data_IF_637712143809
#
_entry.id   IF_637712143809
#
_cell.length_a   1.000
_cell.length_b   1.000
_cell.length_c   1.000
_cell.angle_alpha   90.00
_cell.angle_beta   90.00
_cell.angle_gamma   90.00
#
_symmetry.space_group_name_H-M   'P 1'
#
loop_
_entity.id
_entity.type
_entity.pdbx_description
1 polymer ?
#
# COMPACT_ATOMS: atom_id res chain seq x y z
N UNK A 1 -28.37 7.31 7.06
CA UNK A 1 -27.95 6.79 5.63
C UNK A 1 -26.49 6.54 5.70
N UNK A 2 -26.05 5.49 5.19
CA UNK A 2 -24.54 4.59 5.05
C UNK A 2 -24.00 5.66 3.65
N UNK A 3 -23.00 6.45 4.18
CA UNK A 3 -22.31 7.45 3.07
C UNK A 3 -21.55 6.45 2.20
N UNK A 4 -21.91 6.93 0.83
CA UNK A 4 -21.07 5.79 0.11
C UNK A 4 -19.39 6.21 -0.39
N UNK A 5 -19.06 5.80 -0.39
CA UNK A 5 -17.52 5.65 -0.96
C UNK A 5 -17.11 5.82 -1.98
N UNK A 6 -16.31 6.64 -2.45
CA UNK A 6 -16.09 6.71 -3.75
C UNK A 6 -14.57 6.38 -4.22
N UNK A 7 -13.72 6.10 -3.07
CA UNK A 7 -12.87 4.67 -3.41
C UNK A 7 -12.53 4.11 -2.54
N UNK A 8 -11.83 2.62 -2.16
CA UNK A 8 -11.64 2.09 -1.42
C UNK A 8 -10.68 1.27 -1.12
N UNK A 9 -9.57 1.25 -0.86
CA UNK A 9 -8.57 -0.11 -1.42
C UNK A 9 -7.91 -0.51 0.46
N UNK A 10 -7.18 -1.96 0.09
CA UNK A 10 -6.84 -2.61 1.38
C UNK A 10 -4.86 -2.90 0.51
N UNK A 11 -4.14 -2.46 1.25
CA UNK A 11 -2.48 -2.85 1.41
C UNK A 11 -1.98 -4.27 2.55
N UNK A 12 -2.29 -5.00 2.31
CA UNK A 12 -1.35 -5.78 3.04
C UNK A 12 -0.01 -6.08 3.44
N UNK A 13 0.57 -5.69 3.84
CA UNK A 13 1.75 -5.50 4.79
C UNK A 13 2.65 -6.92 5.21
N UNK A 14 1.67 -7.73 5.20
CA UNK A 14 1.78 -8.90 6.42
C UNK A 14 3.00 -9.78 6.44
N UNK A 15 3.89 -10.20 4.94
CA UNK A 15 5.20 -10.78 4.68
C UNK A 15 6.27 -9.73 4.38
N UNK A 16 6.35 -8.60 5.11
CA UNK A 16 7.08 -7.53 4.88
C UNK A 16 7.44 -7.66 6.33
N UNK A 17 6.05 -7.35 7.47
CA UNK A 17 6.34 -7.07 8.52
C UNK A 17 7.27 -7.82 9.19
N UNK A 18 7.17 -8.80 8.50
CA UNK A 18 7.99 -10.26 9.31
C UNK A 18 9.11 -9.97 8.64
N UNK A 19 9.96 -9.61 7.64
CA UNK A 19 11.15 -9.93 7.24
C UNK A 19 12.08 -8.46 7.37
N UNK A 20 11.44 -7.76 7.25
CA UNK A 20 11.98 -6.47 7.47
C UNK A 20 11.59 -4.79 8.50
N UNK A 21 10.76 -5.25 9.31
CA UNK A 21 10.33 -4.65 10.45
C UNK A 21 9.99 -3.33 9.81
N UNK A 22 9.20 -3.26 8.49
CA UNK A 22 8.50 -1.87 8.02
C UNK A 22 7.48 -2.05 8.60
N UNK A 23 7.54 -0.64 9.58
CA UNK A 23 6.11 -0.27 9.94
C UNK A 23 4.93 0.75 9.18
N UNK A 24 3.92 -0.46 9.44
CA UNK A 24 2.64 0.39 8.47
C UNK A 24 2.29 1.69 9.03
N UNK A 25 2.56 2.15 10.36
CA UNK A 25 2.45 3.59 10.25
C UNK A 25 3.23 4.80 9.84
N UNK A 26 4.57 4.22 9.43
CA UNK A 26 5.44 5.05 8.93
C UNK A 26 5.00 5.05 7.85
N UNK A 27 4.23 4.00 7.22
CA UNK A 27 3.77 4.66 5.92
C UNK A 27 2.53 5.34 5.32
N UNK A 28 1.89 5.65 6.52
CA UNK A 28 0.63 6.24 6.61
C UNK A 28 1.19 7.54 7.17
N UNK A 29 2.25 7.98 7.64
CA UNK A 29 2.61 9.23 7.80
C UNK A 29 3.61 9.42 5.93
N UNK A 30 4.08 8.84 5.86
CA UNK A 30 4.21 9.24 4.23
C UNK A 30 3.33 9.67 3.62
N UNK A 31 2.18 8.77 3.48
CA UNK A 31 0.85 9.09 2.68
C UNK A 31 0.35 10.46 3.13
N UNK A 32 0.25 11.32 4.23
CA UNK A 32 -0.11 12.25 4.80
C UNK A 32 1.08 13.43 3.30
N UNK A 33 2.38 13.23 3.66
CA UNK A 33 2.94 14.21 3.13
C UNK A 33 3.31 14.43 1.50
N UNK A 34 2.69 12.75 1.11
CA UNK A 34 2.77 12.38 -0.56
C UNK A 34 1.47 12.65 -1.02
N UNK A 35 0.76 11.94 -1.09
CA UNK A 35 -0.67 11.61 -1.03
C UNK A 35 -1.56 13.34 -1.93
N UNK A 36 -1.72 13.16 -3.49
CA UNK A 36 -1.87 14.43 -3.84
C UNK A 36 -3.61 13.59 -4.09
N UNK A 37 -4.42 15.16 -3.60
CA UNK A 37 -5.90 15.49 -4.20
C UNK A 37 -5.72 16.50 -5.07
N UNK A 38 -6.29 16.06 -6.63
CA UNK A 38 -6.64 17.33 -7.72
C UNK A 38 -4.78 17.53 -7.53
N UNK A 39 -3.51 16.76 -7.81
CA UNK A 39 -2.40 17.27 -8.34
C UNK A 39 -1.96 18.55 -7.15
N UNK A 40 -2.52 18.37 -5.69
CA UNK A 40 -2.09 19.58 -4.81
C UNK A 40 -1.86 18.30 -3.45
N UNK A 41 -0.88 18.92 -2.54
CA UNK A 41 0.13 17.97 -1.52
C UNK A 41 -1.28 18.73 -0.20
N UNK A 42 -0.88 18.25 0.87
CA UNK A 42 -1.65 18.25 2.29
C UNK A 42 -3.33 18.66 2.41
N UNK A 43 -3.82 17.77 1.46
CA UNK A 43 -5.56 17.63 1.30
C UNK A 43 -5.54 16.50 2.01
N UNK A 44 -4.15 15.57 2.38
CA UNK A 44 -5.14 13.95 2.57
C UNK A 44 -5.94 13.80 3.72
N UNK A 45 -6.10 14.41 5.16
CA UNK A 45 -6.57 14.97 6.43
C UNK A 45 -8.07 14.46 5.92
N UNK A 46 -8.43 15.86 5.15
CA UNK A 46 -9.91 15.58 4.66
C UNK A 46 -10.55 14.93 3.60
N UNK A 47 -9.46 14.45 2.94
CA UNK A 47 -10.34 13.76 1.86
C UNK A 47 -9.72 12.06 1.28
N UNK A 48 -8.67 11.49 2.76
CA UNK A 48 -8.43 9.98 2.95
C UNK A 48 -8.46 9.91 4.23
N UNK A 49 -9.41 9.19 4.37
CA UNK A 49 -9.47 7.95 5.68
C UNK A 49 -8.81 7.00 5.54
N UNK A 50 -7.80 6.81 6.37
CA UNK A 50 -6.65 5.67 7.16
C UNK A 50 -7.27 4.73 7.95
N UNK A 51 -7.18 3.45 7.85
CA UNK A 51 -7.06 2.54 9.11
C UNK A 51 -6.38 1.45 9.41
N UNK A 52 -5.61 1.37 10.25
CA UNK A 52 -4.89 0.40 10.12
C UNK A 52 -5.63 -0.77 11.41
N UNK A 53 -5.46 -2.45 10.76
CA UNK A 53 -5.92 -3.36 11.57
C UNK A 53 -4.42 -4.67 11.18
N UNK A 54 -3.89 -4.37 12.09
CA UNK A 54 -2.87 -5.58 12.24
C UNK A 54 -2.25 -4.86 11.09
N UNK A 55 -1.29 -5.92 9.88
CA UNK A 55 -0.77 -5.40 9.28
C UNK A 55 -1.49 -5.18 8.03
N UNK A 56 -2.95 -4.84 7.91
CA UNK A 56 -3.77 -4.15 6.85
C UNK A 56 -3.73 -2.62 7.09
N UNK A 57 -3.42 -2.18 5.95
CA UNK A 57 -3.89 -0.75 5.58
C UNK A 57 -4.82 -0.85 4.88
N UNK A 58 -6.13 -0.01 5.49
CA UNK A 58 -7.25 0.30 4.87
C UNK A 58 -7.59 2.06 4.09
N UNK A 59 -7.42 2.33 3.29
CA UNK A 59 -7.58 3.42 2.27
C UNK A 59 -9.07 4.03 1.87
N UNK A 60 -9.72 4.35 2.64
CA UNK A 60 -11.39 5.11 2.11
C UNK A 60 -11.34 6.68 1.57
N UNK A 61 -11.81 6.77 0.62
CA UNK A 61 -12.04 7.99 0.10
C UNK A 61 -13.80 8.31 -0.14
N UNK A 62 -14.23 9.09 0.94
CA UNK A 62 -15.79 9.72 0.32
C UNK A 62 -15.77 10.63 -0.64
N UNK A 63 -14.98 11.47 -0.52
CA UNK A 63 -15.04 12.69 -1.21
C UNK A 63 -14.09 12.97 -2.54
N UNK A 64 -13.28 12.08 -2.43
CA UNK A 64 -12.32 11.74 -4.10
C UNK A 64 -12.35 11.06 -4.15
N UNK A 65 -11.99 10.64 -5.80
CA UNK A 65 -12.00 9.17 -6.82
C UNK A 65 -10.36 9.40 -6.89
N UNK A 66 -9.86 8.19 -6.56
CA UNK A 66 -8.10 7.82 -7.20
C UNK A 66 -8.25 6.62 -7.16
N UNK A 67 -7.29 5.85 -8.39
CA UNK A 67 -6.97 4.87 -9.29
C UNK A 67 -6.51 3.91 -8.26
N UNK A 68 -6.57 3.05 -8.45
CA UNK A 68 -5.64 1.57 -7.50
C UNK A 68 -4.41 1.48 -7.71
N UNK A 69 -4.02 2.03 -9.53
CA UNK A 69 -2.72 1.93 -9.37
C UNK A 69 -1.72 3.00 -8.68
N UNK A 70 -2.51 4.14 -8.26
CA UNK A 70 -1.93 5.19 -7.04
C UNK A 70 -1.36 4.78 -6.26
N UNK A 71 -2.42 3.77 -5.71
CA UNK A 71 -1.81 3.46 -4.09
C UNK A 71 -0.50 2.51 -4.76
N UNK A 72 -0.78 1.34 -5.53
CA UNK A 72 0.59 0.92 -6.15
C UNK A 72 1.96 1.86 -6.46
N UNK A 73 1.44 2.71 -6.91
CA UNK A 73 2.98 3.87 -6.95
C UNK A 73 3.32 4.10 -5.54
N UNK A 74 2.59 4.36 -4.61
CA UNK A 74 2.76 5.62 -3.88
C UNK A 74 3.93 4.28 -2.40
N UNK A 75 3.14 2.76 -2.48
CA UNK A 75 3.66 1.79 -1.79
C UNK A 75 5.33 1.67 -2.78
N UNK A 76 5.34 1.25 -3.71
CA UNK A 76 6.48 1.09 -4.47
C UNK A 76 7.19 2.27 -4.26
N UNK A 77 7.04 3.53 -3.92
CA UNK A 77 7.91 4.47 -3.68
C UNK A 77 8.40 5.12 -2.29
N UNK A 78 7.46 4.55 -1.11
CA UNK A 78 7.55 4.20 0.20
C UNK A 78 8.93 3.39 0.50
N UNK A 79 8.68 2.46 -0.35
CA UNK A 79 9.61 1.17 0.25
C UNK A 79 10.81 1.04 -0.73
N UNK A 80 10.94 1.77 -1.71
CA UNK A 80 12.50 2.54 -2.71
C UNK A 80 13.04 3.35 -1.67
N UNK A 81 12.13 4.25 -0.37
CA UNK A 81 12.65 5.44 0.30
C UNK A 81 13.06 5.05 1.29
N UNK A 82 12.59 4.23 2.07
CA UNK A 82 12.85 3.77 3.33
C UNK A 82 13.75 2.79 3.65
N UNK A 83 14.61 2.44 2.33
CA UNK A 83 15.34 1.25 2.11
C UNK A 83 16.04 1.36 1.08
N UNK A 84 17.71 2.04 1.51
CA UNK A 84 18.32 2.36 0.14
C UNK A 84 18.94 0.95 -0.60
N UNK A 85 18.30 1.09 -1.73
CA UNK A 85 18.27 0.32 -3.10
C UNK A 85 18.42 -1.11 -3.32
N UNK A 86 18.92 -1.97 -2.39
CA UNK A 86 18.52 -3.26 -1.88
C UNK A 86 17.51 -3.72 -1.85
N UNK A 87 16.72 -3.62 -1.82
CA UNK A 87 15.09 -3.59 -1.51
C UNK A 87 14.54 -3.75 -2.36
N UNK A 88 14.42 -2.92 -3.22
CA UNK A 88 14.13 -2.84 -4.83
C UNK A 88 13.36 -4.02 -5.32
N UNK A 89 14.65 -4.97 -5.24
CA UNK A 89 14.14 -6.38 -5.93
C UNK A 89 13.37 -7.52 -4.82
N UNK A 90 13.71 -6.91 -3.52
CA UNK A 90 13.52 -7.38 -2.64
C UNK A 90 11.91 -7.47 -2.20
N UNK A 91 11.09 -6.92 -3.07
CA UNK A 91 9.28 -6.74 -2.58
C UNK A 91 8.80 -6.38 -3.70
N UNK A 92 7.61 -6.99 -3.85
CA UNK A 92 6.83 -6.98 -5.10
C UNK A 92 5.42 -6.41 -4.84
N UNK A 93 5.00 -5.68 -4.99
CA UNK A 93 3.51 -5.06 -4.83
C UNK A 93 2.31 -5.99 -5.76
N UNK A 94 1.67 -7.11 -5.55
CA UNK A 94 1.13 -7.66 -6.61
C UNK A 94 -0.47 -7.71 -5.77
N UNK A 95 -1.49 -7.03 -6.97
CA UNK A 95 -2.58 -7.18 -6.30
C UNK A 95 -3.73 -8.70 -5.82
N UNK A 96 -4.16 -8.85 -4.96
CA UNK A 96 -4.84 -10.01 -4.61
C UNK A 96 -5.49 -10.22 -5.63
N UNK A 97 -5.53 -12.45 -5.85
CA UNK A 97 -6.07 -12.88 -6.73
C UNK A 97 -7.43 -12.71 -6.64
N UNK A 98 -8.24 -12.66 -5.44
CA UNK A 98 -9.64 -13.02 -4.99
C UNK A 98 -10.30 -11.46 -4.51
N UNK A 99 -9.15 -10.36 -4.37
CA UNK A 99 -9.93 -9.60 -4.27
C UNK A 99 -9.47 -8.12 -4.81
N UNK A 100 -10.03 -7.47 -5.88
CA UNK A 100 -9.91 -6.28 -7.01
C UNK A 100 -8.86 -5.10 -6.50
N UNK A 101 -9.59 -4.66 -4.96
CA UNK A 101 -9.12 -3.67 -4.41
C UNK A 101 -8.45 -3.79 -3.78
N UNK A 102 -7.53 -4.56 -3.31
CA UNK A 102 -6.89 -5.41 -2.21
C UNK A 102 -5.25 -5.53 -3.49
N UNK A 103 -3.89 -4.69 -2.36
CA UNK A 103 -2.55 -5.55 -2.83
C UNK A 103 -2.00 -6.25 -1.60
N UNK A 104 -1.10 -7.25 -2.19
CA UNK A 104 -0.28 -7.35 -0.96
C UNK A 104 1.24 -7.05 -1.20
N UNK A 105 1.89 -6.62 -0.62
CA UNK A 105 2.94 -6.60 -0.71
C UNK A 105 3.81 -8.09 -0.25
N UNK A 106 4.31 -8.45 -1.19
CA UNK A 106 5.16 -9.67 -1.31
C UNK A 106 6.56 -9.54 -1.20
N UNK A 107 7.28 -10.36 -0.19
CA UNK A 107 8.93 -10.75 -0.18
C UNK A 107 9.20 -11.60 -1.57
N UNK A 108 10.16 -11.09 -2.49
CA UNK A 108 10.98 -12.50 -3.16
C UNK A 108 11.95 -12.51 -2.80
N UNK A 109 12.28 -12.28 -1.66
CA UNK A 109 13.95 -13.42 -1.27
C UNK A 109 13.51 -14.41 -0.87
N UNK A 110 12.64 -15.26 -1.45
CA UNK A 110 12.23 -16.57 -1.29
C UNK A 110 11.29 -17.25 -2.67
N UNK A 111 11.77 -16.51 -2.80
CA UNK A 111 10.67 -17.63 -4.13
C UNK A 111 11.99 -17.97 -5.76
N UNK A 112 13.42 -18.72 -4.60
CA UNK A 112 14.22 -19.40 -5.41
C UNK A 112 13.59 -20.52 -4.72
N UNK A 113 12.53 -21.02 -4.30
CA UNK A 113 12.70 -22.79 -4.13
C UNK A 113 11.35 -23.02 -4.12
N UNK A 114 10.19 -22.63 -4.42
CA UNK A 114 8.84 -23.09 -4.47
C UNK A 114 8.36 -22.93 -6.43
N UNK A 115 9.70 -22.39 -7.11
CA UNK A 115 9.30 -22.74 -8.81
C UNK A 115 9.48 -24.04 -9.69
N UNK A 116 9.82 -24.94 -8.85
CA UNK A 116 10.37 -26.22 -9.42
C UNK A 116 9.30 -27.33 -8.62
N UNK A 117 8.14 -26.93 -9.37
CA UNK A 117 6.82 -27.90 -9.12
C UNK A 117 5.86 -27.06 -10.83
N UNK A 118 6.05 -27.32 -11.24
CA UNK A 118 5.61 -28.45 -12.67
C UNK A 118 6.22 -28.31 -14.18
#
# INVERSE_FOLDING_TARGET
MSKTLKSNFVVDFSAVVSELQVNVNQFVEYLNGKFRVNNRLGRTAQNLQTSINGNLLTLKSETYEFPKSYVRFLVKKFLATANNAAYRDAFRVVAHPKDKNTYVVKADVYNNEEEDKE
#
